data_IF_226695209131
#
_entry.id   IF_226695209131
#
_cell.length_a   1.000
_cell.length_b   1.000
_cell.length_c   1.000
_cell.angle_alpha   90.00
_cell.angle_beta   90.00
_cell.angle_gamma   90.00
#
_symmetry.space_group_name_H-M   'P 1'
#
loop_
_entity.id
_entity.type
_entity.pdbx_description
1 polymer ?
#
# COMPACT_ATOMS: atom_id res chain seq x y z
N UNK A 1 13.69 -55.44 -7.73
CA UNK A 1 12.70 -54.28 -8.74
C UNK A 1 12.33 -53.16 -7.55
N UNK A 2 12.05 -53.34 -6.25
CA UNK A 2 12.15 -52.15 -5.40
C UNK A 2 12.84 -51.45 -5.48
N UNK A 3 14.16 -51.51 -4.85
CA UNK A 3 15.41 -50.79 -4.45
C UNK A 3 15.91 -49.95 -5.99
N UNK A 4 15.14 -50.24 -6.72
CA UNK A 4 15.79 -49.82 -8.66
C UNK A 4 14.60 -48.42 -8.38
N UNK A 5 13.51 -48.99 -7.88
CA UNK A 5 12.16 -47.79 -8.40
C UNK A 5 12.54 -46.82 -7.58
N UNK A 6 12.75 -47.14 -6.60
CA UNK A 6 13.46 -46.26 -5.58
C UNK A 6 14.40 -45.13 -5.94
N UNK A 7 15.27 -45.93 -6.12
CA UNK A 7 16.55 -45.36 -6.53
C UNK A 7 16.36 -44.28 -7.82
N UNK A 8 15.79 -44.77 -8.90
CA UNK A 8 15.24 -44.22 -10.08
C UNK A 8 14.54 -42.95 -10.05
N UNK A 9 13.38 -43.06 -9.10
CA UNK A 9 12.66 -42.19 -9.15
C UNK A 9 13.48 -41.03 -7.72
N UNK A 10 14.06 -40.74 -6.77
CA UNK A 10 15.04 -40.36 -6.14
C UNK A 10 16.02 -39.42 -7.03
N UNK A 11 16.40 -40.06 -8.02
CA UNK A 11 17.36 -39.68 -8.75
C UNK A 11 16.50 -38.95 -10.25
N UNK A 12 15.39 -39.08 -10.54
CA UNK A 12 14.83 -38.12 -11.72
C UNK A 12 14.83 -36.98 -11.53
N UNK A 13 14.82 -36.00 -12.36
CA UNK A 13 14.55 -34.45 -12.12
C UNK A 13 13.55 -34.24 -11.72
N UNK A 14 12.17 -34.96 -12.31
CA UNK A 14 10.62 -34.64 -11.62
C UNK A 14 11.04 -34.37 -10.09
N UNK A 15 11.83 -35.00 -9.55
CA UNK A 15 11.99 -35.54 -7.94
C UNK A 15 13.05 -33.90 -7.55
N UNK A 16 13.93 -33.61 -8.46
CA UNK A 16 15.28 -33.17 -7.87
C UNK A 16 14.34 -31.04 -8.30
N UNK A 17 13.81 -31.34 -9.09
CA UNK A 17 13.00 -29.95 -9.42
C UNK A 17 11.83 -30.09 -8.29
N UNK A 18 10.91 -30.87 -8.17
CA UNK A 18 9.93 -31.09 -6.82
C UNK A 18 10.50 -30.30 -5.73
N UNK A 19 11.30 -30.76 -5.59
CA UNK A 19 12.44 -30.66 -4.01
C UNK A 19 12.80 -28.79 -4.16
N UNK A 20 13.27 -28.44 -5.43
CA UNK A 20 13.43 -26.84 -5.46
C UNK A 20 12.25 -25.98 -5.45
N UNK A 21 11.15 -26.64 -6.46
CA UNK A 21 9.90 -25.77 -6.11
C UNK A 21 9.37 -25.73 -4.92
N UNK A 22 9.54 -26.60 -4.03
CA UNK A 22 9.21 -26.52 -2.46
C UNK A 22 9.99 -25.60 -2.02
N UNK A 23 10.99 -25.53 -1.73
CA UNK A 23 12.12 -24.41 -1.36
C UNK A 23 11.70 -23.49 -1.63
N UNK A 24 11.77 -23.03 -3.26
CA UNK A 24 11.57 -21.76 -3.65
C UNK A 24 9.84 -21.02 -3.12
N UNK A 25 8.77 -21.76 -3.62
CA UNK A 25 7.51 -21.69 -2.77
C UNK A 25 7.62 -21.05 -1.94
N UNK A 26 8.07 -21.67 -0.81
CA UNK A 26 8.30 -21.61 0.55
C UNK A 26 8.71 -19.91 0.64
N UNK A 27 10.14 -19.86 0.42
CA UNK A 27 11.26 -18.94 0.28
C UNK A 27 9.94 -17.28 -0.39
N UNK A 28 9.50 -17.75 -1.01
CA UNK A 28 8.70 -16.62 -2.04
C UNK A 28 7.77 -16.52 -1.61
N UNK A 29 6.76 -17.08 -0.60
CA UNK A 29 5.65 -17.12 0.65
C UNK A 29 5.88 -15.94 1.41
N UNK A 30 7.00 -16.30 2.12
CA UNK A 30 7.34 -15.40 3.08
C UNK A 30 7.93 -14.04 2.50
N UNK A 31 8.59 -13.99 1.50
CA UNK A 31 8.90 -12.86 1.25
C UNK A 31 7.79 -12.15 0.59
N UNK A 32 7.28 -12.53 0.16
CA UNK A 32 5.05 -11.92 -0.16
C UNK A 32 4.75 -11.15 0.86
N UNK A 33 4.80 -11.81 2.29
CA UNK A 33 4.05 -10.81 3.02
C UNK A 33 4.96 -9.58 3.63
N UNK A 34 6.21 -9.11 3.44
CA UNK A 34 6.32 -7.77 3.94
C UNK A 34 6.13 -6.94 3.13
N UNK A 35 6.08 -7.64 1.40
CA UNK A 35 5.41 -6.61 0.16
C UNK A 35 4.32 -6.22 0.28
N UNK A 36 3.50 -7.12 0.86
CA UNK A 36 1.85 -7.04 1.46
C UNK A 36 1.62 -5.68 2.52
N UNK A 37 2.50 -5.58 3.66
CA UNK A 37 2.15 -5.08 4.64
C UNK A 37 2.92 -3.56 3.92
N UNK A 38 4.36 -3.69 3.40
CA UNK A 38 4.44 -2.37 3.26
C UNK A 38 3.80 -1.77 1.91
N UNK A 39 2.82 -2.31 1.15
CA UNK A 39 2.00 -1.96 0.12
C UNK A 39 0.40 -1.10 1.00
N UNK A 40 0.22 -2.00 1.97
CA UNK A 40 -1.21 -1.05 2.99
C UNK A 40 -0.24 -0.25 3.75
N UNK A 41 0.66 -0.24 4.06
CA UNK A 41 1.38 0.75 4.71
C UNK A 41 1.44 2.51 4.27
N UNK A 42 1.53 2.31 2.89
CA UNK A 42 1.80 3.11 2.35
C UNK A 42 0.40 3.45 1.59
N UNK A 43 -0.35 2.54 1.92
CA UNK A 43 -1.93 3.11 1.71
C UNK A 43 -2.25 4.09 2.02
N UNK A 44 -1.93 3.37 3.72
CA UNK A 44 -2.45 4.44 4.89
C UNK A 44 -1.67 5.72 5.37
N UNK A 45 -0.59 6.09 4.36
CA UNK A 45 -0.08 6.96 4.38
C UNK A 45 -0.96 7.81 3.63
N UNK A 46 -1.03 7.28 2.31
CA UNK A 46 -1.69 8.09 0.88
C UNK A 46 -2.83 8.91 1.87
N UNK A 47 -3.77 7.94 2.53
CA UNK A 47 -4.92 8.21 3.00
C UNK A 47 -4.71 9.83 4.34
N UNK A 48 -3.63 8.99 5.20
CA UNK A 48 -3.31 10.66 6.38
C UNK A 48 -2.88 11.37 5.37
N UNK A 49 -2.24 11.60 4.24
CA UNK A 49 -1.88 13.00 3.39
C UNK A 49 -3.32 13.21 3.16
N UNK A 50 -4.34 13.01 2.84
CA UNK A 50 -5.68 13.38 2.05
C UNK A 50 -6.23 14.06 3.43
N UNK A 51 -6.42 13.65 4.64
CA UNK A 51 -6.68 13.71 5.58
C UNK A 51 -5.76 15.28 6.40
N UNK A 52 -4.74 15.22 5.79
CA UNK A 52 -3.49 16.22 6.23
C UNK A 52 -3.82 17.88 5.67
N UNK A 53 -4.22 17.22 4.04
CA UNK A 53 -4.21 18.51 3.02
C UNK A 53 -5.32 19.07 3.48
N UNK A 54 -6.54 18.22 3.49
CA UNK A 54 -7.88 18.84 4.39
C UNK A 54 -7.64 19.51 5.73
N UNK A 55 -7.11 18.90 6.31
CA UNK A 55 -6.60 20.19 7.77
C UNK A 55 -6.05 21.47 7.62
N UNK A 56 -4.82 21.44 6.82
CA UNK A 56 -4.02 22.61 6.26
C UNK A 56 -5.00 23.15 5.59
N UNK A 57 -5.87 23.37 4.88
CA UNK A 57 -6.28 24.37 3.85
C UNK A 57 -7.45 24.70 4.94
N UNK A 58 -7.88 24.00 5.63
CA UNK A 58 -9.25 24.60 6.61
C UNK A 58 -8.44 25.94 7.89
N UNK A 59 -6.83 25.09 8.25
CA UNK A 59 -6.48 26.25 8.65
C UNK A 59 -5.68 27.05 8.10
N UNK A 60 -5.27 27.17 6.51
CA UNK A 60 -4.88 28.61 6.02
C UNK A 60 -6.16 29.16 5.91
N UNK A 61 -7.45 28.74 5.79
CA UNK A 61 -8.75 29.39 5.17
C UNK A 61 -8.99 29.91 6.31
N UNK A 62 -9.69 29.70 6.92
CA UNK A 62 -9.75 30.15 8.78
C UNK A 62 -8.62 31.35 8.92
N UNK A 63 -7.34 30.95 8.96
CA UNK A 63 -6.40 32.78 8.93
C UNK A 63 -6.75 33.60 8.12
N UNK A 64 -6.89 33.47 6.82
CA UNK A 64 -7.43 34.50 5.86
C UNK A 64 -8.52 35.02 6.50
N UNK A 65 -9.78 34.59 6.71
CA UNK A 65 -11.05 34.65 7.24
C UNK A 65 -11.14 35.49 8.63
N UNK A 66 -9.79 35.06 9.65
CA UNK A 66 -10.02 35.59 10.44
C UNK A 66 -9.18 37.24 10.26
N UNK A 67 -7.75 37.38 9.72
CA UNK A 67 -7.38 38.23 9.71
C UNK A 67 -8.37 39.60 8.54
N UNK A 68 -8.66 38.72 7.08
CA UNK A 68 -9.81 39.62 6.89
C UNK A 68 -11.43 39.74 7.38
N UNK A 69 -12.32 38.93 7.17
CA UNK A 69 -13.51 39.93 7.74
C UNK A 69 -14.12 39.43 9.31
N UNK A 70 -13.15 39.09 9.86
CA UNK A 70 -13.28 39.44 11.36
C UNK A 70 -13.57 40.91 11.75
N UNK A 71 -13.19 41.48 11.61
CA UNK A 71 -12.99 43.07 11.33
C UNK A 71 -14.38 43.64 10.58
N UNK A 72 -15.26 42.86 9.97
CA UNK A 72 -16.40 43.34 9.61
C UNK A 72 -17.46 43.09 10.53
N UNK A 73 -17.24 42.20 12.11
CA UNK A 73 -18.50 42.38 13.03
C UNK A 73 -18.59 43.79 13.68
N UNK A 74 -19.80 43.98 13.67
CA UNK A 74 -19.66 45.21 14.26
C UNK A 74 -19.26 45.58 15.92
N UNK A 75 -18.75 46.39 16.08
CA UNK A 75 -17.65 46.84 17.02
C UNK A 75 -16.86 45.77 17.18
N UNK A 76 -15.69 45.19 16.14
CA UNK A 76 -14.69 44.35 16.96
C UNK A 76 -13.66 45.61 15.48
N UNK A 77 -13.04 46.53 16.17
CA UNK A 77 -12.11 47.08 15.69
C UNK A 77 -10.72 46.08 15.40
N UNK A 78 -9.92 47.15 14.88
CA UNK A 78 -8.36 46.13 14.17
C UNK A 78 -7.88 46.25 15.43
N UNK A 79 -7.54 46.75 16.53
CA UNK A 79 -7.22 46.85 17.61
C UNK A 79 -7.70 45.65 18.52
N UNK A 80 -9.04 45.25 18.70
CA UNK A 80 -9.63 44.28 19.42
C UNK A 80 -9.72 43.03 19.15
N UNK A 81 -9.79 43.38 17.43
CA UNK A 81 -9.25 41.99 16.19
C UNK A 81 -8.17 41.44 16.73
N UNK A 82 -7.25 41.90 16.55
CA UNK A 82 -5.52 42.04 17.11
C UNK A 82 -5.95 40.95 18.87
N UNK A 83 -6.25 41.84 19.34
CA UNK A 83 -6.33 40.78 20.59
C UNK A 83 -7.11 39.81 21.22
N UNK A 84 -8.26 39.47 19.91
CA UNK A 84 -9.11 38.46 20.42
C UNK A 84 -8.01 37.48 19.59
N UNK A 85 -7.49 37.42 18.19
CA UNK A 85 -6.46 36.41 17.39
C UNK A 85 -5.37 36.47 18.01
N UNK A 86 -4.77 36.77 19.33
CA UNK A 86 -3.22 36.68 19.74
C UNK A 86 -3.80 36.08 21.24
N UNK A 87 -4.66 36.26 21.19
CA UNK A 87 -5.55 35.71 22.76
C UNK A 87 -6.27 34.16 22.57
N UNK A 88 -6.60 34.23 21.34
CA UNK A 88 -7.80 32.69 21.11
C UNK A 88 -7.74 31.76 20.21
N UNK A 89 -6.59 32.35 19.06
CA UNK A 89 -6.71 31.53 17.68
C UNK A 89 -5.80 30.92 17.66
N UNK A 90 -6.20 29.71 17.32
CA UNK A 90 -4.80 28.91 17.44
C UNK A 90 -5.11 27.88 16.29
N UNK A 91 -5.08 28.51 14.92
CA UNK A 91 -5.51 28.54 13.78
C UNK A 91 -6.95 27.13 13.36
N UNK A 92 -7.86 27.58 14.02
CA UNK A 92 -9.42 26.82 14.03
C UNK A 92 -10.33 28.27 14.33
N UNK A 93 -11.59 27.88 14.11
CA UNK A 93 -12.27 29.43 13.96
C UNK A 93 -13.25 28.51 14.91
N UNK A 94 -13.36 27.66 15.62
CA UNK A 94 -13.61 27.24 17.11
C UNK A 94 -12.82 27.58 18.11
N UNK A 95 -11.68 28.20 17.92
CA UNK A 95 -10.93 28.73 19.29
C UNK A 95 -11.33 29.83 19.31
N UNK A 96 -11.80 30.78 18.36
CA UNK A 96 -12.52 32.02 18.66
C UNK A 96 -13.84 31.74 19.67
N UNK A 97 -14.40 30.46 19.86
CA UNK A 97 -15.59 30.47 20.78
C UNK A 97 -15.29 31.33 22.61
N UNK A 98 -13.82 31.40 22.60
CA UNK A 98 -13.63 31.69 23.93
C UNK A 98 -12.78 33.29 23.52
N UNK A 99 -13.67 34.06 22.59
CA UNK A 99 -13.39 35.80 22.85
C UNK A 99 -14.24 36.32 24.04
N UNK A 100 -14.89 35.98 24.24
CA UNK A 100 -15.81 36.42 25.72
C UNK A 100 -15.39 36.84 27.24
N UNK A 101 -13.72 35.81 27.11
CA UNK A 101 -12.57 36.09 28.31
C UNK A 101 -11.87 37.48 27.49
N UNK A 102 -11.80 38.14 26.68
CA UNK A 102 -10.44 39.14 26.02
C UNK A 102 -11.47 40.16 26.68
N UNK A 103 -10.46 41.38 27.01
CA UNK A 103 -11.05 42.77 27.36
C UNK A 103 -11.30 43.29 26.80
N UNK A 104 -13.04 43.95 26.66
CA UNK A 104 -13.14 44.69 25.50
C UNK A 104 -14.24 43.80 24.69
N UNK A 105 -14.17 42.63 25.17
CA UNK A 105 -15.60 41.76 24.57
C UNK A 105 -16.73 41.60 25.31
N UNK A 106 -18.11 42.28 25.40
CA UNK A 106 -19.19 42.39 25.89
C UNK A 106 -20.36 40.71 25.35
N UNK A 107 -20.91 40.69 26.72
CA UNK A 107 -21.81 39.75 25.67
C UNK A 107 -22.48 39.64 24.60
N UNK A 108 -23.18 40.87 24.60
CA UNK A 108 -23.65 40.58 22.89
C UNK A 108 -22.57 40.69 21.86
N UNK A 109 -21.41 41.00 22.03
CA UNK A 109 -20.31 40.99 21.09
C UNK A 109 -19.65 39.90 20.49
N UNK A 110 -19.59 38.53 22.26
CA UNK A 110 -19.71 37.53 21.67
C UNK A 110 -20.57 36.21 21.70
N UNK A 111 -21.52 36.84 21.39
CA UNK A 111 -22.37 36.42 20.77
C UNK A 111 -22.52 36.74 18.94
N UNK A 112 -22.15 37.75 19.03
CA UNK A 112 -22.13 37.90 17.20
C UNK A 112 -21.02 37.27 16.90
N UNK A 113 -19.41 37.36 17.46
CA UNK A 113 -18.56 36.76 17.24
C UNK A 113 -18.86 34.87 16.70
N UNK A 114 -19.66 34.36 17.58
CA UNK A 114 -20.17 33.14 17.87
C UNK A 114 -21.04 32.68 16.61
N UNK A 115 -22.54 33.91 16.24
CA UNK A 115 -23.00 33.64 15.11
C UNK A 115 -22.38 33.62 13.71
N UNK A 116 -20.82 34.49 13.78
CA UNK A 116 -20.73 34.72 12.69
C UNK A 116 -19.80 33.26 12.30
N UNK A 117 -19.08 32.88 13.54
CA UNK A 117 -18.21 31.50 13.47
C UNK A 117 -19.06 30.45 12.73
N UNK A 118 -20.02 30.49 13.36
CA UNK A 118 -21.20 29.27 12.78
C UNK A 118 -21.14 29.79 11.53
N UNK A 119 -21.53 30.96 10.88
CA UNK A 119 -21.81 31.27 9.27
C UNK A 119 -20.94 30.68 8.86
N UNK A 120 -19.43 31.11 8.97
CA UNK A 120 -18.31 30.73 8.39
C UNK A 120 -17.89 29.16 8.26
N UNK A 121 -18.22 28.68 9.44
CA UNK A 121 -18.13 26.96 9.50
C UNK A 121 -18.93 26.49 8.33
N UNK A 122 -20.26 27.07 8.20
CA UNK A 122 -21.58 26.72 7.58
C UNK A 122 -21.09 26.62 5.98
N UNK A 123 -20.19 28.16 5.27
CA UNK A 123 -20.00 28.04 4.51
C UNK A 123 -18.68 27.44 4.14
N UNK A 124 -17.71 26.85 5.08
CA UNK A 124 -16.17 26.35 4.90
C UNK A 124 -16.14 25.50 3.69
N UNK A 125 -17.17 24.71 3.56
CA UNK A 125 -17.16 23.79 2.30
C UNK A 125 -17.30 24.26 1.02
N UNK A 126 -17.99 25.31 0.62
CA UNK A 126 -18.39 26.23 -0.53
C UNK A 126 -16.79 27.14 -0.58
N UNK A 127 -16.12 27.65 0.23
CA UNK A 127 -15.21 28.49 -0.02
C UNK A 127 -13.68 27.46 -0.15
N UNK A 128 -13.65 25.99 0.45
CA UNK A 128 -12.47 25.50 0.27
C UNK A 128 -12.60 25.24 -1.49
N UNK A 129 -13.99 25.00 -1.45
CA UNK A 129 -13.70 24.55 -3.30
C UNK A 129 -13.58 25.80 -4.43
N UNK A 130 -13.47 27.28 -3.29
CA UNK A 130 -12.86 28.30 -4.33
C UNK A 130 -11.20 28.62 -3.96
N UNK A 131 -10.70 30.11 -4.85
CA UNK A 131 -9.38 29.84 -4.27
C UNK A 131 -9.19 30.97 -3.44
N UNK A 132 -8.06 30.55 -2.42
CA UNK A 132 -7.39 31.30 -1.08
C UNK A 132 -6.39 31.37 -1.17
N UNK A 133 -5.87 32.04 -0.09
CA UNK A 133 -3.76 32.62 -0.26
C UNK A 133 -3.37 30.83 0.08
N UNK A 134 -2.61 30.79 -0.55
CA UNK A 134 -1.69 29.70 0.07
C UNK A 134 -2.36 28.56 -0.20
N UNK A 135 -3.31 28.53 -1.02
CA UNK A 135 -4.32 26.89 -1.15
C UNK A 135 -3.66 26.07 -2.31
N UNK A 136 -3.33 26.90 -3.19
CA UNK A 136 -2.06 26.15 -4.18
C UNK A 136 -0.94 25.73 -4.04
N UNK A 137 -0.39 26.21 -3.10
CA UNK A 137 1.16 25.60 -2.65
C UNK A 137 0.78 24.56 -1.59
N UNK A 138 -0.22 24.22 -0.54
CA UNK A 138 -0.65 23.47 0.19
C UNK A 138 -1.08 22.53 -0.84
N UNK A 139 -1.73 22.47 -2.00
CA UNK A 139 -2.13 21.35 -2.78
C UNK A 139 -1.01 20.62 -3.50
N UNK A 140 -0.21 21.30 -4.22
CA UNK A 140 0.64 20.96 -4.98
C UNK A 140 1.79 20.54 -3.86
N UNK A 141 2.36 20.77 -2.56
CA UNK A 141 3.14 19.87 -1.85
C UNK A 141 2.79 18.31 -1.72
N UNK A 142 0.96 18.61 -1.07
CA UNK A 142 0.64 17.40 -0.84
C UNK A 142 0.30 16.26 -2.24
N UNK A 143 0.00 16.95 -3.20
CA UNK A 143 0.50 16.17 -4.43
C UNK A 143 1.55 15.32 -4.82
N UNK A 144 2.64 16.29 -4.64
CA UNK A 144 4.27 16.17 -4.66
C UNK A 144 4.10 14.70 -4.02
N UNK A 145 3.84 14.70 -2.57
CA UNK A 145 4.33 14.29 -1.75
C UNK A 145 3.13 12.51 -2.34
N UNK A 146 2.19 13.07 -2.48
CA UNK A 146 1.16 11.84 -3.00
C UNK A 146 1.38 10.89 -3.99
N UNK A 147 2.29 11.75 -5.06
CA UNK A 147 3.01 11.20 -6.47
C UNK A 147 3.84 10.05 -5.66
N UNK A 148 5.04 10.65 -5.01
CA UNK A 148 5.67 9.96 -4.80
C UNK A 148 5.57 8.49 -3.76
N UNK A 149 4.24 8.35 -3.42
CA UNK A 149 3.92 7.59 -2.52
C UNK A 149 3.28 6.48 -3.52
N UNK A 150 2.14 7.05 -4.73
CA UNK A 150 1.93 6.06 -5.43
C UNK A 150 2.73 5.70 -6.54
N UNK A 151 3.66 5.64 -6.65
CA UNK A 151 4.51 5.58 -7.55
C UNK A 151 5.03 4.51 -7.08
N UNK A 152 5.68 4.42 -5.67
CA UNK A 152 6.03 3.38 -4.34
C UNK A 152 4.76 1.93 -4.33
N UNK A 153 3.67 2.52 -4.41
CA UNK A 153 2.75 1.27 -4.63
C UNK A 153 2.50 1.16 -5.54
N UNK A 154 2.79 1.53 -6.73
CA UNK A 154 2.50 0.69 -8.05
C UNK A 154 3.43 0.09 -8.69
N UNK A 155 5.18 0.03 -8.08
CA UNK A 155 5.66 -0.69 -8.19
C UNK A 155 5.58 -1.99 -6.89
N UNK A 156 5.39 -1.77 -5.97
CA UNK A 156 5.14 -3.15 -5.02
C UNK A 156 4.11 -3.71 -5.58
N UNK A 157 2.68 -2.98 -5.90
CA UNK A 157 1.39 -4.30 -6.81
C UNK A 157 2.03 -5.04 -7.56
N UNK A 158 2.66 -4.69 -8.57
CA UNK A 158 4.19 -4.66 -9.90
C UNK A 158 4.27 -6.29 -9.26
N UNK A 159 5.15 -6.26 -8.14
CA UNK A 159 6.13 -7.09 -7.74
C UNK A 159 5.30 -8.29 -7.34
N UNK A 160 4.23 -7.89 -6.20
CA UNK A 160 3.01 -8.67 -5.79
C UNK A 160 2.40 -9.20 -6.46
N UNK A 161 1.83 -8.70 -7.75
CA UNK A 161 1.70 -9.63 -8.42
C UNK A 161 1.89 -10.96 -9.60
N UNK A 162 3.46 -9.90 -9.67
CA UNK A 162 4.42 -11.08 -10.46
C UNK A 162 4.44 -12.26 -9.96
N UNK A 163 5.14 -11.79 -8.39
CA UNK A 163 4.96 -13.21 -7.40
C UNK A 163 4.28 -13.71 -7.39
N UNK A 164 3.13 -13.66 -6.96
CA UNK A 164 2.00 -14.65 -6.95
C UNK A 164 1.38 -15.22 -8.35
N UNK A 165 2.04 -14.80 -9.67
CA UNK A 165 0.92 -15.53 -10.64
C UNK A 165 2.56 -16.22 -10.88
N UNK A 166 3.61 -16.40 -10.44
CA UNK A 166 5.02 -17.07 -10.41
C UNK A 166 4.26 -18.38 -9.39
N UNK A 167 4.24 -18.00 -7.97
CA UNK A 167 3.98 -19.29 -6.92
C UNK A 167 2.64 -19.64 -7.91
N UNK A 168 1.64 -19.27 -8.62
CA UNK A 168 0.68 -20.14 -8.55
C UNK A 168 1.11 -21.05 -10.03
N UNK A 169 1.99 -20.32 -10.70
CA UNK A 169 2.55 -21.46 -11.75
C UNK A 169 3.06 -23.14 -11.09
N UNK A 170 4.29 -22.60 -10.21
CA UNK A 170 5.36 -23.02 -9.19
C UNK A 170 4.06 -24.53 -8.56
N UNK A 171 3.40 -23.83 -8.14
CA UNK A 171 2.06 -24.78 -7.24
C UNK A 171 1.90 -26.00 -8.15
N UNK A 172 1.04 -25.27 -9.40
CA UNK A 172 0.61 -25.90 -10.31
C UNK A 172 1.49 -27.29 -10.90
N UNK A 173 2.28 -26.97 -11.38
CA UNK A 173 3.66 -27.79 -11.49
C UNK A 173 4.38 -28.52 -10.89
N UNK A 174 4.54 -28.05 -9.25
CA UNK A 174 4.84 -28.75 -8.62
C UNK A 174 3.72 -30.01 -7.85
N UNK A 175 2.06 -29.83 -7.99
CA UNK A 175 1.07 -30.86 -8.02
C UNK A 175 1.05 -31.91 -8.86
N UNK A 176 1.80 -31.70 -10.17
CA UNK A 176 1.66 -32.45 -11.57
C UNK A 176 3.15 -33.56 -11.42
N UNK A 177 3.90 -33.01 -10.73
CA UNK A 177 5.61 -33.89 -10.05
C UNK A 177 4.94 -34.79 -8.89
N UNK A 178 3.92 -34.21 -8.12
CA UNK A 178 3.86 -34.89 -7.01
C UNK A 178 2.94 -36.52 -6.85
N UNK A 179 2.20 -36.14 -8.30
CA UNK A 179 1.42 -37.46 -8.83
C UNK A 179 2.29 -38.79 -9.01
N UNK A 180 3.60 -38.30 -9.31
CA UNK A 180 4.63 -39.59 -9.58
C UNK A 180 5.17 -40.11 -8.07
N UNK A 181 5.55 -41.69 -7.73
CA UNK A 181 5.46 -42.27 -6.33
C UNK A 181 6.40 -43.64 -7.17
N UNK A 182 7.77 -43.79 -6.01
CA UNK A 182 8.72 -44.97 -5.87
C UNK A 182 7.39 -46.19 -6.42
N UNK A 183 6.05 -46.31 -6.54
CA UNK A 183 5.23 -47.07 -6.90
C UNK A 183 4.70 -47.64 -8.30
N UNK A 184 4.56 -46.30 -8.56
CA UNK A 184 4.55 -46.00 -10.32
C UNK A 184 6.02 -46.00 -10.91
N UNK A 185 7.10 -45.95 -10.12
CA UNK A 185 8.07 -46.41 -10.92
C UNK A 185 7.99 -47.67 -10.82
N UNK A 186 7.89 -48.59 -9.61
CA UNK A 186 7.83 -50.34 -9.86
C UNK A 186 6.89 -50.36 -10.93
N UNK A 187 5.67 -50.05 -11.04
CA UNK A 187 4.54 -50.79 -12.02
C UNK A 187 5.32 -50.44 -13.33
N UNK A 188 6.19 -49.52 -13.72
CA UNK A 188 6.83 -49.29 -15.62
C UNK A 188 7.55 -50.22 -15.31
N UNK A 189 8.56 -50.45 -14.29
CA UNK A 189 9.72 -51.73 -14.47
C UNK A 189 8.54 -53.18 -14.77
N UNK A 190 7.82 -53.04 -13.91
CA UNK A 190 6.55 -54.91 -14.05
C UNK A 190 5.98 -54.53 -15.61
N UNK A 191 5.98 -53.32 -16.59
CA UNK A 191 5.58 -53.87 -18.00
C UNK A 191 4.10 -52.74 -18.13
N UNK A 192 3.85 -51.96 -17.15
CA UNK A 192 3.17 -50.99 -17.31
C UNK A 192 3.15 -50.04 -17.80
N UNK A 193 1.58 -50.21 -19.06
CA UNK A 193 2.36 -49.01 -20.07
C UNK A 193 1.93 -47.49 -19.44
N UNK A 194 0.55 -47.26 -19.12
CA UNK A 194 0.58 -46.20 -18.34
C UNK A 194 1.38 -45.49 -17.24
N UNK A 195 1.89 -46.39 -16.76
CA UNK A 195 2.81 -46.06 -15.45
C UNK A 195 4.12 -45.67 -16.33
N UNK A 196 4.70 -46.05 -17.14
CA UNK A 196 5.91 -46.27 -18.16
C UNK A 196 5.52 -44.58 -18.56
N UNK A 197 4.41 -44.45 -19.04
CA UNK A 197 4.10 -43.20 -19.68
C UNK A 197 4.30 -42.11 -18.77
N UNK A 198 3.88 -42.14 -17.43
CA UNK A 198 3.45 -41.42 -15.82
C UNK A 198 5.04 -40.92 -15.72
N UNK A 199 6.08 -42.01 -15.83
CA UNK A 199 7.42 -42.12 -15.33
C UNK A 199 8.06 -41.51 -16.46
N UNK A 200 8.28 -41.55 -17.51
CA UNK A 200 8.45 -40.50 -18.83
C UNK A 200 8.62 -39.18 -18.00
N UNK A 201 7.48 -38.71 -18.44
CA UNK A 201 6.76 -37.38 -18.01
C UNK A 201 7.10 -36.37 -17.03
N UNK A 202 7.30 -37.36 -15.63
CA UNK A 202 7.98 -37.24 -14.33
C UNK A 202 9.07 -37.11 -14.78
N UNK A 203 10.09 -38.09 -15.26
CA UNK A 203 11.71 -37.34 -15.42
C UNK A 203 12.11 -36.80 -16.16
N UNK A 204 10.73 -36.31 -17.28
CA UNK A 204 11.47 -34.14 -17.72
C UNK A 204 11.36 -33.87 -16.92
N UNK A 205 10.36 -33.86 -16.03
CA UNK A 205 10.13 -32.50 -14.35
C UNK A 205 9.94 -31.76 -14.95
N UNK A 206 10.04 -30.05 -14.87
CA UNK A 206 9.57 -28.84 -15.02
C UNK A 206 9.77 -28.61 -16.75
N UNK A 207 11.25 -29.10 -16.78
CA UNK A 207 11.79 -28.86 -18.54
C UNK A 207 12.64 -29.68 -18.52
N UNK A 208 12.75 -30.20 -19.98
CA UNK A 208 13.85 -31.51 -20.35
C UNK A 208 15.09 -31.06 -20.43
N UNK A 209 16.09 -31.65 -20.29
CA UNK A 209 17.91 -31.54 -20.08
C UNK A 209 17.93 -30.83 -21.00
N UNK A 210 17.72 -30.72 -22.14
CA UNK A 210 17.90 -29.64 -23.42
C UNK A 210 17.21 -28.73 -23.71
N UNK A 211 16.44 -27.84 -22.80
CA UNK A 211 15.67 -27.05 -22.76
C UNK A 211 16.27 -26.09 -21.56
N UNK A 212 16.41 -24.43 -21.77
CA UNK A 212 16.43 -23.90 -20.96
C UNK A 212 15.48 -23.87 -19.68
N UNK A 213 16.03 -23.70 -18.90
CA UNK A 213 15.18 -22.97 -17.43
C UNK A 213 13.95 -22.02 -17.70
N UNK A 214 12.85 -22.33 -17.53
CA UNK A 214 11.90 -21.07 -17.82
C UNK A 214 12.32 -20.09 -17.15
N UNK A 215 11.86 -18.44 -17.34
CA UNK A 215 12.10 -17.65 -15.90
C UNK A 215 11.89 -17.36 -15.29
N UNK A 216 10.84 -17.95 -15.24
CA UNK A 216 9.68 -18.26 -13.73
C UNK A 216 10.35 -19.35 -12.75
N UNK A 217 10.88 -20.47 -13.43
CA UNK A 217 11.74 -21.45 -12.47
C UNK A 217 13.25 -21.04 -12.16
N UNK A 218 13.65 -19.96 -13.00
CA UNK A 218 15.11 -19.74 -12.43
C UNK A 218 14.94 -18.74 -11.56
N UNK A 219 13.93 -17.70 -11.47
CA UNK A 219 13.36 -16.59 -10.76
C UNK A 219 12.83 -17.07 -9.01
N UNK A 220 12.17 -18.43 -9.39
CA UNK A 220 11.61 -19.01 -8.36
C UNK A 220 12.89 -19.39 -7.76
N UNK A 221 14.13 -20.35 -7.90
CA UNK A 221 14.43 -20.86 -7.35
C UNK A 221 16.03 -19.72 -6.65
N UNK A 222 15.89 -18.51 -7.44
CA UNK A 222 16.86 -17.47 -6.69
C UNK A 222 16.42 -16.69 -5.47
N UNK A 223 16.82 -15.87 -4.53
CA UNK A 223 17.58 -14.89 -3.60
C UNK A 223 16.43 -13.95 -4.04
N UNK A 224 14.94 -14.12 -3.76
CA UNK A 224 13.84 -12.75 -3.43
C UNK A 224 14.58 -11.79 -2.58
N UNK A 225 15.44 -12.04 -1.89
CA UNK A 225 16.24 -10.76 -1.27
C UNK A 225 16.89 -10.26 -1.61
N UNK A 226 17.01 -9.66 -2.61
CA UNK A 226 17.81 -8.82 -3.93
C UNK A 226 16.89 -7.87 -4.62
N UNK A 227 15.83 -7.86 -4.74
CA UNK A 227 14.97 -7.41 -5.14
C UNK A 227 14.48 -6.19 -4.39
N UNK A 228 15.01 -6.05 -3.06
CA UNK A 228 14.51 -5.21 -1.89
C UNK A 228 15.33 -4.05 -1.28
N UNK A 229 16.54 -4.57 -1.59
CA UNK A 229 17.74 -4.32 -1.49
C UNK A 229 17.96 -2.70 -2.36
N UNK A 230 17.25 -2.40 -3.39
CA UNK A 230 16.88 -1.32 -4.05
C UNK A 230 16.00 -0.64 -4.33
N UNK A 231 15.20 -0.30 -2.98
CA UNK A 231 14.01 0.53 -2.05
C UNK A 231 14.53 1.46 -1.54
#
# INVERSE_FOLDING_TARGET
MTRKAHADYARSRGTLHARQLHAGIAKHELALRPLIVERERIGAAIDSLARGELNELRKSLANDLVHGPLAEIRGVGSKLKNRIVESCFDGTLESLNTAQQVPGVGPEMALDIQTWIQQMQNRMPQLLKGDFEGKAAIVDAYQQQRSVLSTQRARLERMIQRRTDMLAQAKRKMASLETATPAIYRQALLGDVQAAERVAAHTLGVFPEWEDAPDWFAELITDPEREMDGI
#
